data_IF_764464716548
#
_entry.id   IF_764464716548
#
_cell.length_a   1.000
_cell.length_b   1.000
_cell.length_c   1.000
_cell.angle_alpha   90.00
_cell.angle_beta   90.00
_cell.angle_gamma   90.00
#
_symmetry.space_group_name_H-M   'P 1'
#
loop_
_entity.id
_entity.type
_entity.pdbx_description
1 polymer ?
#
# COMPACT_ATOMS: atom_id res chain seq x y z
N UNK A 1 -8.71 -18.31 0.43
CA UNK A 1 -7.90 -17.56 0.34
C UNK A 1 -6.45 -17.43 1.61
N UNK A 2 -5.26 -17.78 0.76
CA UNK A 2 -4.31 -18.42 1.45
C UNK A 2 -3.37 -17.12 1.45
N UNK A 3 -2.41 -16.86 2.38
CA UNK A 3 -1.66 -16.00 2.50
C UNK A 3 -0.26 -17.34 1.95
N UNK A 4 -0.14 -16.53 0.94
CA UNK A 4 1.23 -17.18 0.00
C UNK A 4 1.91 -16.25 0.05
N UNK A 5 2.79 -16.70 0.70
CA UNK A 5 4.49 -16.09 0.54
C UNK A 5 5.27 -16.58 -0.29
N UNK A 6 5.35 -16.47 -1.27
CA UNK A 6 6.67 -16.56 -2.37
C UNK A 6 7.92 -16.57 -1.97
N UNK A 7 8.60 -17.82 -1.29
CA UNK A 7 10.16 -17.53 -0.85
C UNK A 7 10.51 -18.90 -1.13
N UNK A 8 10.80 -19.31 -2.16
CA UNK A 8 11.62 -20.54 -2.26
C UNK A 8 13.08 -20.00 -2.96
N UNK A 9 14.25 -20.31 -1.99
CA UNK A 9 15.54 -20.13 -2.16
C UNK A 9 16.15 -21.71 -1.15
N UNK A 10 16.92 -22.32 -1.20
CA UNK A 10 17.40 -23.36 -0.67
C UNK A 10 18.94 -22.58 0.68
N UNK A 11 18.54 -23.04 1.61
CA UNK A 11 19.32 -22.87 2.59
C UNK A 11 20.85 -23.38 2.16
N UNK A 12 21.68 -23.33 2.03
CA UNK A 12 23.09 -22.97 2.54
C UNK A 12 24.19 -22.14 2.28
N UNK A 13 24.40 -21.58 3.23
CA UNK A 13 25.61 -20.66 3.44
C UNK A 13 24.78 -19.23 3.70
N UNK A 14 25.06 -18.49 4.77
CA UNK A 14 25.01 -17.10 4.97
C UNK A 14 24.18 -16.28 4.74
N UNK A 15 23.47 -15.75 5.65
CA UNK A 15 22.95 -14.28 5.79
C UNK A 15 22.70 -13.51 4.62
N UNK A 16 21.66 -13.44 4.20
CA UNK A 16 20.84 -12.11 3.69
C UNK A 16 19.59 -12.95 3.14
N UNK A 17 18.55 -12.04 4.42
CA UNK A 17 17.43 -12.90 4.03
C UNK A 17 16.30 -11.77 3.83
N UNK A 18 15.47 -12.12 2.71
CA UNK A 18 14.38 -11.11 2.10
C UNK A 18 14.53 -9.99 1.64
N UNK A 19 14.81 -10.29 0.12
CA UNK A 19 14.89 -8.78 -0.88
C UNK A 19 13.86 -9.72 -1.88
N UNK A 20 12.58 -10.62 -1.38
CA UNK A 20 11.54 -10.70 -2.04
C UNK A 20 10.89 -9.77 -1.77
N UNK A 21 9.50 -8.77 -2.40
CA UNK A 21 8.58 -8.48 -1.87
C UNK A 21 7.22 -9.67 -1.63
N UNK A 22 6.53 -9.31 -0.56
CA UNK A 22 5.55 -10.07 -0.12
C UNK A 22 4.58 -10.28 -1.39
N UNK A 23 4.32 -11.11 -2.32
CA UNK A 23 3.04 -11.14 -3.65
C UNK A 23 1.74 -11.94 -3.04
N UNK A 24 1.40 -11.33 -2.86
CA UNK A 24 0.06 -12.61 -2.44
C UNK A 24 -1.01 -12.52 -3.63
N UNK A 25 -1.19 -12.97 -4.57
CA UNK A 25 -2.35 -12.96 -5.72
C UNK A 25 -3.89 -13.49 -4.87
N UNK A 26 -4.80 -12.75 -5.04
CA UNK A 26 -6.14 -13.46 -4.96
C UNK A 26 -7.11 -13.44 -5.99
N UNK A 27 -6.83 -14.74 -7.14
CA UNK A 27 -8.07 -15.49 -7.31
C UNK A 27 -7.70 -16.65 -7.60
N UNK A 28 -8.87 -18.16 -7.34
CA UNK A 28 -8.41 -19.37 -6.67
C UNK A 28 -9.28 -19.68 -8.15
N UNK A 29 -9.02 -19.65 -9.32
CA UNK A 29 -9.14 -20.92 -10.47
C UNK A 29 -8.17 -21.54 -10.70
N UNK A 30 -7.85 -23.19 -10.48
CA UNK A 30 -7.80 -24.15 -11.49
C UNK A 30 -6.16 -23.80 -11.80
N UNK A 31 -5.24 -24.77 -11.25
CA UNK A 31 -4.05 -25.43 -11.80
C UNK A 31 -2.95 -23.95 -11.95
N UNK A 32 -1.84 -24.05 -11.02
CA UNK A 32 -1.05 -22.64 -11.26
C UNK A 32 -0.44 -22.85 -12.10
N UNK A 33 -0.15 -23.39 -13.27
CA UNK A 33 0.58 -23.03 -14.32
C UNK A 33 0.40 -22.61 -15.40
N UNK A 34 -1.14 -22.43 -15.86
CA UNK A 34 -1.56 -21.72 -16.94
C UNK A 34 -2.26 -20.02 -16.35
N UNK A 35 -2.42 -19.42 -15.29
CA UNK A 35 -2.95 -18.04 -15.25
C UNK A 35 -1.86 -17.35 -15.69
N UNK A 36 -2.43 -16.92 -17.03
CA UNK A 36 -1.31 -15.11 -17.12
C UNK A 36 -2.62 -14.08 -17.03
N UNK A 37 -2.08 -13.11 -16.43
CA UNK A 37 -2.96 -11.79 -16.27
C UNK A 37 -3.17 -11.57 -17.57
N UNK A 38 -4.10 -10.70 -17.82
CA UNK A 38 -4.78 -9.73 -19.20
C UNK A 38 -4.34 -8.22 -18.80
N UNK A 39 -4.10 -7.87 -19.66
CA UNK A 39 -3.90 -6.02 -19.33
C UNK A 39 -4.66 -4.99 -18.97
N UNK A 40 -4.12 -4.50 -17.92
CA UNK A 40 -4.69 -3.72 -16.71
C UNK A 40 -5.64 -4.45 -16.17
N UNK A 41 -5.30 -5.80 -15.32
CA UNK A 41 -6.13 -6.42 -14.90
C UNK A 41 -5.95 -6.90 -13.40
N UNK A 42 -5.32 -5.90 -13.43
CA UNK A 42 -4.57 -6.05 -11.50
C UNK A 42 -4.30 -4.54 -11.18
N UNK A 43 -4.89 -4.26 -9.53
CA UNK A 43 -4.61 -3.16 -9.01
C UNK A 43 -3.39 -3.53 -8.19
N UNK A 44 -2.75 -2.65 -7.85
CA UNK A 44 -1.72 -3.00 -7.59
C UNK A 44 -1.49 -1.99 -5.76
N UNK A 45 -1.94 -2.61 -4.65
CA UNK A 45 -1.87 -2.11 -3.23
C UNK A 45 -0.58 -2.41 -2.42
N UNK A 46 -0.15 -0.94 -1.83
CA UNK A 46 1.50 -0.99 -1.81
C UNK A 46 1.19 -0.38 -0.06
N UNK A 47 2.29 -1.29 0.55
CA UNK A 47 3.01 -0.46 1.67
C UNK A 47 4.69 -0.38 2.03
N UNK A 48 4.60 0.25 2.34
CA UNK A 48 6.60 0.42 2.41
C UNK A 48 6.67 -0.70 3.87
N UNK A 49 7.61 -1.28 4.09
CA UNK A 49 8.07 -2.68 5.58
C UNK A 49 9.39 -2.41 6.05
N UNK A 50 9.97 -1.65 5.67
CA UNK A 50 11.48 -1.45 6.17
C UNK A 50 11.55 0.17 6.63
N UNK A 51 12.07 -0.27 7.75
CA UNK A 51 12.35 1.62 8.71
C UNK A 51 14.23 1.31 8.88
N UNK A 52 14.54 2.42 9.15
CA UNK A 52 15.95 2.67 9.47
C UNK A 52 15.86 3.38 11.04
N UNK A 53 16.87 3.60 11.71
CA UNK A 53 17.37 5.07 12.67
C UNK A 53 18.63 4.92 12.71
N UNK A 54 18.77 6.28 13.69
CA UNK A 54 20.59 6.43 14.10
C UNK A 54 21.13 5.37 14.66
N UNK A 55 20.06 4.68 15.41
CA UNK A 55 21.05 3.29 16.03
C UNK A 55 20.59 2.06 15.64
N UNK A 56 21.61 1.23 15.39
CA UNK A 56 21.71 -0.22 14.88
C UNK A 56 20.38 -1.33 15.97
N UNK A 57 19.81 -1.66 15.13
CA UNK A 57 18.88 -2.69 15.76
C UNK A 57 17.81 -1.68 16.79
N UNK A 58 17.75 -0.81 16.41
CA UNK A 58 16.73 -0.08 17.30
C UNK A 58 15.67 0.81 16.33
N UNK A 59 14.46 0.04 15.59
CA UNK A 59 13.41 0.53 14.41
C UNK A 59 12.30 0.45 15.01
N UNK A 60 11.82 1.23 16.25
CA UNK A 60 10.13 1.00 16.61
C UNK A 60 9.47 1.65 15.54
N UNK A 61 9.46 2.51 14.68
CA UNK A 61 8.85 2.93 13.53
C UNK A 61 6.61 2.65 13.11
N UNK A 62 6.88 3.22 14.56
CA UNK A 62 5.24 2.86 14.55
C UNK A 62 4.41 3.32 13.50
N UNK A 63 4.79 4.63 13.09
CA UNK A 63 3.75 5.57 11.97
C UNK A 63 4.38 5.13 11.09
N UNK A 64 5.81 5.60 11.07
CA UNK A 64 6.47 5.58 9.28
C UNK A 64 5.92 4.58 8.64
N UNK A 65 6.07 3.19 9.03
CA UNK A 65 5.25 1.75 8.54
C UNK A 65 4.75 1.10 9.48
N UNK A 66 4.95 0.46 9.99
CA UNK A 66 3.89 -0.02 10.94
C UNK A 66 2.34 0.23 10.21
N UNK A 67 2.08 1.59 10.33
CA UNK A 67 0.52 1.96 10.00
C UNK A 67 0.32 1.43 8.47
N UNK A 68 1.05 1.58 7.95
CA UNK A 68 0.61 1.25 6.65
C UNK A 68 1.00 0.20 6.18
N UNK A 69 1.18 -1.01 6.96
CA UNK A 69 1.34 -2.41 6.88
C UNK A 69 -0.13 -2.61 7.65
N UNK A 70 -0.31 -2.28 8.68
CA UNK A 70 -1.69 -2.69 9.05
C UNK A 70 -2.73 -2.38 8.46
N UNK A 71 -2.62 -1.01 7.82
CA UNK A 71 -3.95 -0.69 7.49
C UNK A 71 -4.32 -1.72 6.00
N UNK A 72 -2.99 -2.18 5.32
CA UNK A 72 -3.32 -2.73 4.18
C UNK A 72 -3.30 -3.70 4.59
N UNK A 73 -3.01 -4.88 5.49
CA UNK A 73 -3.98 -6.21 5.57
C UNK A 73 -4.69 -5.84 6.35
N UNK A 74 -5.53 -4.96 6.93
CA UNK A 74 -6.83 -4.66 7.36
C UNK A 74 -7.67 -5.07 6.58
N UNK A 75 -7.42 -4.05 5.62
CA UNK A 75 -8.06 -3.98 4.38
C UNK A 75 -8.01 -5.03 3.44
N UNK A 76 -7.31 -5.83 2.96
CA UNK A 76 -7.39 -7.26 2.67
C UNK A 76 -7.96 -8.01 3.48
N UNK A 77 -7.99 -7.85 4.66
CA UNK A 77 -8.52 -8.77 5.61
C UNK A 77 -10.60 -8.34 5.11
N UNK A 78 -10.68 -7.41 5.13
CA UNK A 78 -11.85 -6.92 5.02
C UNK A 78 -12.41 -7.14 3.50
N UNK A 79 -11.90 -6.52 2.90
CA UNK A 79 -12.02 -7.27 1.33
C UNK A 79 -12.18 -8.91 1.43
N UNK A 80 -11.42 -9.65 1.63
CA UNK A 80 -11.83 -10.86 1.91
C UNK A 80 -12.59 -11.34 2.68
N UNK A 81 -13.86 -10.81 3.71
CA UNK A 81 -14.53 -11.05 4.05
C UNK A 81 -16.66 -10.28 3.35
N UNK A 82 -15.74 -9.90 2.12
CA UNK A 82 -16.65 -9.15 1.21
C UNK A 82 -17.10 -10.01 -0.14
N UNK A 83 -15.77 -11.16 -0.05
CA UNK A 83 -15.77 -11.41 -1.52
C UNK A 83 -17.06 -12.43 -2.38
N UNK A 84 -18.10 -12.58 -1.42
CA UNK A 84 -19.33 -12.93 -2.30
C UNK A 84 -19.84 -11.55 -3.37
N UNK A 85 -19.33 -11.01 -2.74
CA UNK A 85 -20.09 -9.45 -3.93
C UNK A 85 -19.07 -9.16 -5.00
N UNK A 86 -18.13 -9.85 -5.70
CA UNK A 86 -17.08 -9.43 -6.45
C UNK A 86 -17.25 -10.75 -7.36
N UNK A 87 -17.45 -10.13 -8.63
CA UNK A 87 -17.63 -11.24 -10.25
C UNK A 87 -16.21 -11.21 -11.14
N UNK A 88 -16.81 -11.58 -12.15
CA UNK A 88 -15.76 -11.91 -13.02
C UNK A 88 -15.40 -10.45 -13.54
N UNK A 89 -16.26 -9.88 -13.83
CA UNK A 89 -15.55 -8.00 -13.99
C UNK A 89 -14.48 -7.72 -12.74
N UNK A 90 -15.00 -7.96 -11.65
CA UNK A 90 -13.75 -7.27 -10.61
C UNK A 90 -12.36 -7.91 -11.04
N UNK A 91 -11.75 -6.48 -10.60
CA UNK A 91 -9.80 -6.53 -11.08
C UNK A 91 -9.44 -7.48 -9.52
N UNK A 92 -8.19 -8.47 -10.39
CA UNK A 92 -7.56 -8.52 -9.17
C UNK A 92 -6.86 -7.39 -8.24
N UNK A 93 -6.81 -7.60 -6.88
CA UNK A 93 -5.76 -6.97 -6.06
C UNK A 93 -4.52 -7.48 -5.99
N UNK A 94 -3.61 -7.32 -6.23
CA UNK A 94 -2.40 -7.34 -5.19
C UNK A 94 -1.68 -6.79 -4.38
N UNK A 95 -1.50 -7.19 -2.91
CA UNK A 95 -1.25 -6.39 -2.07
C UNK A 95 0.23 -6.71 -2.20
N UNK A 96 1.03 -6.18 -1.76
CA UNK A 96 2.77 -6.04 -2.24
C UNK A 96 3.24 -5.33 -0.66
N UNK A 97 4.36 -5.31 -0.14
CA UNK A 97 4.73 -4.90 0.92
C UNK A 97 6.48 -5.16 0.56
N UNK A 98 6.75 -3.48 0.67
CA UNK A 98 8.39 -2.87 -0.01
C UNK A 98 9.32 -3.09 0.87
N UNK A 99 10.51 -3.94 0.67
CA UNK A 99 11.39 -3.95 1.61
C UNK A 99 12.98 -2.78 1.13
N UNK A 100 13.41 -2.09 1.50
CA UNK A 100 14.54 -1.32 1.34
C UNK A 100 14.48 -0.15 0.38
N UNK A 101 13.26 0.24 0.81
CA UNK A 101 12.31 1.54 0.14
C UNK A 101 12.79 2.83 0.68
N UNK A 102 13.35 2.75 2.17
CA UNK A 102 14.50 3.85 2.57
C UNK A 102 15.63 4.06 2.74
N UNK A 103 16.18 3.29 1.55
CA UNK A 103 17.59 3.30 1.26
C UNK A 103 17.52 3.56 -0.83
N UNK A 104 16.83 4.44 -1.26
CA UNK A 104 16.65 4.57 -2.66
C UNK A 104 15.87 3.64 -3.38
N UNK A 105 14.70 3.50 -2.81
CA UNK A 105 13.95 2.52 -3.32
C UNK A 105 13.86 1.18 -3.82
N UNK A 106 15.27 0.30 -3.21
CA UNK A 106 15.39 -1.04 -3.65
C UNK A 106 14.53 -1.90 -3.52
N UNK A 107 13.63 -1.50 -3.10
CA UNK A 107 12.10 -2.83 -3.27
C UNK A 107 11.43 -2.52 -4.55
N UNK A 108 11.36 -1.45 -4.62
CA UNK A 108 10.19 -1.21 -5.83
C UNK A 108 10.98 -1.26 -7.37
N UNK A 109 12.56 -0.84 -7.45
CA UNK A 109 13.11 -1.15 -8.34
C UNK A 109 13.66 -2.40 -8.79
N UNK A 110 13.82 -2.74 -7.79
CA UNK A 110 14.05 -4.42 -7.87
C UNK A 110 12.59 -5.20 -8.31
N UNK A 111 11.69 -4.85 -7.89
CA UNK A 111 10.50 -5.63 -8.17
C UNK A 111 10.05 -5.39 -9.75
N UNK A 112 10.33 -3.96 -9.65
CA UNK A 112 9.95 -3.32 -11.46
C UNK A 112 11.32 -3.92 -13.00
N UNK A 113 12.29 -4.31 -11.85
CA UNK A 113 13.58 -5.12 -12.89
C UNK A 113 13.11 -6.61 -12.77
N UNK A 114 12.17 -7.48 -12.28
CA UNK A 114 11.43 -8.09 -11.69
C UNK A 114 10.60 -8.63 -13.07
N UNK A 115 9.95 -7.89 -12.87
CA UNK A 115 8.57 -7.14 -13.79
C UNK A 115 9.30 -7.73 -15.52
N UNK A 116 10.51 -6.40 -15.27
CA UNK A 116 10.81 -6.40 -17.08
C UNK A 116 11.69 -7.71 -17.66
N UNK A 117 12.32 -8.57 -16.68
CA UNK A 117 12.62 -9.74 -16.74
C UNK A 117 11.80 -11.01 -16.82
N UNK A 118 10.31 -10.76 -16.26
CA UNK A 118 9.85 -12.09 -16.16
C UNK A 118 10.02 -13.01 -15.10
N UNK A 119 10.73 -12.42 -13.89
CA UNK A 119 11.04 -13.08 -12.86
C UNK A 119 9.75 -13.33 -11.47
N UNK A 120 9.02 -12.47 -11.83
CA UNK A 120 8.14 -12.60 -11.17
C UNK A 120 6.84 -13.81 -11.10
N UNK A 121 6.49 -14.55 -9.85
CA UNK A 121 5.17 -15.20 -10.20
C UNK A 121 4.32 -15.13 -11.49
N UNK A 122 3.40 -15.90 -12.10
CA UNK A 122 2.50 -15.31 -13.10
C UNK A 122 2.82 -14.59 -14.12
N UNK A 123 4.02 -14.61 -14.22
CA UNK A 123 5.46 -13.78 -15.20
C UNK A 123 4.43 -12.17 -15.52
N UNK A 124 4.40 -12.03 -13.99
CA UNK A 124 3.34 -10.17 -13.77
C UNK A 124 4.36 -9.25 -14.79
N UNK A 125 3.78 -8.55 -15.39
CA UNK A 125 4.58 -7.33 -16.16
C UNK A 125 3.47 -6.15 -15.58
N UNK A 126 4.26 -5.15 -15.79
CA UNK A 126 3.67 -3.36 -15.80
C UNK A 126 2.12 -3.49 -16.82
N UNK A 127 2.55 -4.38 -17.63
CA UNK A 127 1.52 -3.71 -18.58
C UNK A 127 -0.22 -5.01 -17.75
N UNK A 128 0.33 -5.58 -17.15
CA UNK A 128 -1.29 -6.00 -16.07
C UNK A 128 -1.88 -5.28 -15.02
N UNK A 129 -0.69 -3.88 -15.13
CA UNK A 129 -1.50 -2.91 -13.89
C UNK A 129 -2.23 -2.28 -14.64
N UNK A 130 -3.62 -1.79 -13.87
CA UNK A 130 -4.53 -1.53 -14.51
C UNK A 130 -4.41 0.40 -13.31
N UNK A 131 -3.68 0.24 -12.24
CA UNK A 131 -4.07 1.85 -10.95
C UNK A 131 -3.16 1.19 -9.96
N UNK A 132 -2.16 1.46 -9.24
CA UNK A 132 -1.81 1.76 -8.49
C UNK A 132 -2.09 2.66 -6.97
N UNK A 133 -2.29 2.18 -5.68
CA UNK A 133 -2.24 2.72 -4.51
C UNK A 133 -1.56 2.16 -3.53
N UNK A 134 -0.92 3.35 -3.00
CA UNK A 134 0.50 3.16 -1.69
C UNK A 134 -0.40 4.14 -0.67
N UNK A 135 0.01 2.90 0.32
CA UNK A 135 -0.39 3.76 1.87
C UNK A 135 0.73 3.83 3.07
N UNK A 136 0.96 5.40 3.10
CA UNK A 136 2.36 5.51 3.81
C UNK A 136 1.79 6.40 4.91
N UNK A 137 2.41 5.92 6.23
CA UNK A 137 2.13 7.48 7.47
C UNK A 137 0.70 7.36 7.65
N UNK A 138 0.00 6.96 8.07
CA UNK A 138 -1.52 6.77 8.57
C UNK A 138 -1.66 7.18 9.95
N UNK A 139 -0.91 7.12 10.74
CA UNK A 139 -1.00 7.34 12.42
C UNK A 139 -1.34 8.25 12.89
N UNK A 140 -0.72 9.66 12.66
CA UNK A 140 -0.60 10.61 13.11
C UNK A 140 -1.63 11.80 12.06
N UNK A 141 -2.97 11.68 11.67
CA UNK A 141 -4.12 12.14 11.19
C UNK A 141 -4.38 13.45 11.70
N UNK A 142 -3.83 14.92 11.48
CA UNK A 142 -4.10 15.92 11.61
C UNK A 142 -5.32 16.30 11.64
N UNK A 143 -6.24 16.85 12.04
CA UNK A 143 -7.71 16.99 12.24
C UNK A 143 -8.32 15.98 11.57
N UNK A 144 -7.69 14.29 11.93
CA UNK A 144 -8.42 13.06 11.34
C UNK A 144 -8.70 12.45 10.05
N UNK A 145 -8.10 13.32 8.84
CA UNK A 145 -7.83 13.45 7.77
C UNK A 145 -6.86 12.76 7.26
N UNK A 146 -7.54 11.75 6.21
CA UNK A 146 -6.49 11.14 5.21
C UNK A 146 -6.26 12.45 3.71
N UNK A 147 -5.27 12.56 3.48
CA UNK A 147 -4.80 13.34 2.30
C UNK A 147 -4.15 12.26 1.44
N UNK A 148 -5.00 12.01 0.01
CA UNK A 148 -5.01 11.64 -1.29
C UNK A 148 -3.69 12.34 -2.02
N UNK A 149 -2.75 12.14 -1.97
CA UNK A 149 -1.94 13.06 -3.19
C UNK A 149 -1.64 11.94 -4.70
N UNK A 150 -1.38 12.57 -5.76
CA UNK A 150 -1.77 12.21 -7.19
C UNK A 150 -0.34 12.78 -7.92
N UNK A 151 -0.19 12.21 -9.04
CA UNK A 151 1.37 13.04 -9.79
C UNK A 151 0.98 13.87 -10.49
N UNK A 152 1.65 15.12 -10.67
CA UNK A 152 0.80 16.71 -11.40
C UNK A 152 1.10 15.95 -12.70
N UNK A 153 3.00 15.11 -12.98
CA UNK A 153 3.07 15.27 -14.25
C UNK A 153 2.23 13.96 -15.30
N UNK A 154 1.20 12.94 -14.59
CA UNK A 154 0.72 12.13 -14.57
C UNK A 154 -0.26 12.51 -15.43
N UNK A 155 -0.44 13.51 -15.02
CA UNK A 155 -2.31 14.24 -15.28
C UNK A 155 -2.11 15.21 -16.60
N UNK A 156 -0.55 15.39 -16.90
CA UNK A 156 -0.39 16.06 -18.32
C UNK A 156 -1.13 15.42 -19.48
N UNK A 157 -1.82 13.96 -19.15
CA UNK A 157 -1.99 12.66 -19.99
C UNK A 157 -3.54 13.04 -19.63
N UNK A 158 -4.62 13.69 -20.52
CA UNK A 158 -5.73 13.68 -19.88
C UNK A 158 -6.42 12.35 -20.31
N UNK A 159 -6.37 11.00 -20.36
CA UNK A 159 -6.96 9.93 -19.98
C UNK A 159 -6.74 9.44 -18.96
N UNK A 160 -5.18 9.86 -18.03
CA UNK A 160 -4.81 9.27 -16.90
C UNK A 160 -5.66 10.07 -16.07
N UNK A 161 -5.63 11.49 -16.40
CA UNK A 161 -6.26 12.45 -15.71
C UNK A 161 -7.89 12.20 -15.21
N UNK A 162 -8.34 11.53 -15.76
CA UNK A 162 -9.54 10.99 -16.07
C UNK A 162 -9.80 10.47 -14.53
N UNK A 163 -8.75 9.24 -15.20
CA UNK A 163 -8.63 7.74 -14.58
C UNK A 163 -8.63 8.09 -12.80
N UNK A 164 -7.41 9.13 -12.43
CA UNK A 164 -6.86 9.89 -10.71
C UNK A 164 -8.48 10.58 -10.35
N UNK A 165 -8.74 11.01 -11.45
CA UNK A 165 -10.28 12.07 -10.72
C UNK A 165 -11.28 11.10 -10.11
N UNK A 166 -11.81 10.02 -11.31
CA UNK A 166 -12.96 9.03 -11.04
C UNK A 166 -12.14 8.48 -9.68
N UNK A 167 -10.66 7.93 -9.17
CA UNK A 167 -10.51 7.31 -8.12
C UNK A 167 -10.90 8.20 -7.03
N UNK A 168 -10.62 9.77 -7.07
CA UNK A 168 -10.26 10.59 -6.30
C UNK A 168 -11.78 10.96 -5.50
N UNK A 169 -12.76 10.83 -7.03
CA UNK A 169 -14.30 11.51 -6.33
C UNK A 169 -14.65 10.11 -5.37
N UNK A 170 -14.49 8.70 -5.94
CA UNK A 170 -14.73 7.46 -5.34
C UNK A 170 -13.69 7.40 -3.65
N UNK A 171 -13.14 7.88 -3.63
CA UNK A 171 -12.53 7.60 -2.21
C UNK A 171 -12.92 8.98 -1.17
N UNK A 172 -13.05 10.06 -2.00
CA UNK A 172 -13.89 11.09 -1.30
C UNK A 172 -15.36 10.90 -1.28
N UNK A 173 -16.01 10.41 -1.62
CA UNK A 173 -17.22 10.21 -1.25
C UNK A 173 -17.58 9.14 -0.46
N UNK A 174 -16.86 7.98 -0.22
CA UNK A 174 -16.42 6.61 0.85
C UNK A 174 -15.91 7.58 1.74
N UNK A 175 -15.38 8.43 1.89
CA UNK A 175 -14.66 9.34 3.07
C UNK A 175 -15.63 10.26 4.11
N UNK A 176 -16.75 10.48 2.92
CA UNK A 176 -17.36 11.70 3.05
C UNK A 176 -18.84 11.15 4.21
N UNK A 177 -19.18 9.55 4.14
CA UNK A 177 -19.78 8.81 4.47
C UNK A 177 -19.31 8.50 5.69
N UNK A 178 -18.30 8.55 5.93
CA UNK A 178 -17.61 8.23 6.82
C UNK A 178 -17.02 9.53 7.95
N UNK A 179 -17.56 10.31 8.34
CA UNK A 179 -17.57 11.62 8.97
C UNK A 179 -16.08 12.72 8.61
N UNK A 180 -16.46 12.40 6.91
CA UNK A 180 -15.58 13.38 5.86
C UNK A 180 -13.93 13.59 6.74
N UNK A 181 -13.25 12.12 6.61
CA UNK A 181 -11.91 11.48 7.05
C UNK A 181 -11.42 11.68 6.28
N UNK A 182 -11.75 12.23 4.64
CA UNK A 182 -10.73 12.01 3.66
C UNK A 182 -10.84 13.78 3.07
N UNK A 183 -9.67 14.26 2.63
CA UNK A 183 -8.71 15.30 1.75
C UNK A 183 -8.28 14.83 0.43
N UNK A 184 -8.19 15.40 -0.44
CA UNK A 184 -7.39 15.50 -1.91
C UNK A 184 -6.75 16.94 -1.56
N UNK A 185 -5.24 16.63 -1.83
CA UNK A 185 -4.41 17.57 -1.91
C UNK A 185 -4.44 18.48 -3.20
N UNK A 186 -3.98 19.87 -3.23
CA UNK A 186 -3.87 20.58 -4.27
C UNK A 186 -2.61 19.90 -5.35
N UNK A 187 -3.46 19.96 -6.94
CA UNK A 187 -3.31 19.21 -7.82
C UNK A 187 -1.81 19.79 -8.27
N UNK A 188 -0.73 20.63 -8.20
CA UNK A 188 0.09 21.31 -8.62
C UNK A 188 0.78 20.32 -7.66
N UNK A 189 0.83 19.91 -6.03
CA UNK A 189 1.57 19.33 -5.15
C UNK A 189 2.19 18.22 -6.15
N UNK A 190 3.78 18.16 -5.42
CA UNK A 190 4.36 17.16 -5.97
C UNK A 190 3.71 15.76 -5.26
N UNK A 191 4.38 14.69 -5.78
CA UNK A 191 4.02 13.28 -4.71
C UNK A 191 5.05 13.99 -3.14
N UNK A 192 4.55 13.05 -2.36
CA UNK A 192 6.03 12.58 -1.19
C UNK A 192 6.20 11.53 -1.75
N UNK A 193 7.58 11.56 -0.59
CA UNK A 193 8.42 10.27 -1.20
C UNK A 193 7.95 8.37 -0.85
N UNK A 194 7.66 8.31 -2.06
CA UNK A 194 6.61 7.43 -2.07
C UNK A 194 7.27 5.93 -3.06
N UNK A 195 7.08 4.90 -3.11
CA UNK A 195 7.72 3.56 -3.62
C UNK A 195 7.25 3.45 -5.43
N UNK A 196 5.37 4.14 -5.44
CA UNK A 196 4.78 4.74 -6.38
C UNK A 196 5.40 5.69 -7.84
N UNK A 197 6.65 6.62 -7.48
CA UNK A 197 7.45 7.24 -7.83
C UNK A 197 8.27 6.65 -8.96
N UNK A 198 8.89 5.30 -8.46
CA UNK A 198 9.85 4.55 -9.37
C UNK A 198 8.87 3.52 -10.58
N UNK A 199 7.31 3.75 -10.10
CA UNK A 199 6.39 2.86 -11.26
C UNK A 199 6.35 3.78 -12.46
N UNK A 200 5.61 5.61 -11.80
CA UNK A 200 5.81 6.34 -12.69
C UNK A 200 6.70 6.79 -13.86
N UNK A 201 7.78 6.44 -12.86
CA UNK A 201 8.98 7.25 -13.89
C UNK A 201 9.01 6.03 -15.38
N UNK A 202 8.56 4.93 -14.58
CA UNK A 202 8.77 3.65 -15.92
C UNK A 202 7.34 3.33 -17.24
N UNK A 203 6.49 3.71 -16.13
CA UNK A 203 5.16 3.98 -17.55
C UNK A 203 4.09 4.66 -16.90
N UNK A 204 3.59 5.61 -17.37
CA UNK A 204 2.42 6.25 -16.64
C UNK A 204 0.76 5.27 -16.29
N UNK A 205 0.79 5.29 -15.41
CA UNK A 205 -0.63 4.71 -14.94
C UNK A 205 -1.18 5.66 -14.20
N UNK A 206 -2.67 5.64 -13.29
CA UNK A 206 -3.47 6.54 -12.44
C UNK A 206 -2.59 5.71 -11.34
N UNK A 207 -2.17 6.65 -10.04
CA UNK A 207 -1.88 6.20 -9.05
C UNK A 207 -2.14 7.18 -8.14
N UNK A 208 -2.27 6.78 -7.01
CA UNK A 208 -2.69 7.49 -5.74
C UNK A 208 -1.79 6.81 -4.66
N UNK A 209 -1.22 7.95 -3.40
CA UNK A 209 -0.63 7.99 -2.26
C UNK A 209 -1.33 8.20 -1.21
N UNK A 210 -1.68 7.60 -0.25
CA UNK A 210 -2.30 8.18 0.76
C UNK A 210 -1.68 7.88 1.97
N UNK A 211 -1.85 9.34 2.55
CA UNK A 211 -1.21 9.39 3.70
C UNK A 211 -1.77 10.75 5.12
N UNK A 212 -1.55 10.50 5.97
CA UNK A 212 -1.88 11.20 6.78
C UNK A 212 -1.72 12.68 7.30
N UNK A 213 -0.10 13.12 6.17
CA UNK A 213 -0.19 14.80 5.82
C UNK A 213 -0.43 15.18 4.42
N UNK A 214 -0.85 16.52 4.73
CA UNK A 214 -1.03 17.44 3.52
C UNK A 214 0.19 17.72 2.78
N UNK A 215 1.67 18.24 3.62
CA UNK A 215 2.43 18.94 2.55
C UNK A 215 3.85 18.33 3.22
N UNK A 216 3.58 18.40 4.68
CA UNK A 216 4.86 17.87 5.60
C UNK A 216 4.62 16.91 6.84
N UNK A 217 5.08 16.14 6.51
CA UNK A 217 5.09 14.68 7.83
C UNK A 217 4.76 15.23 9.04
N UNK A 218 3.76 14.56 9.38
CA UNK A 218 3.18 15.11 11.02
C UNK A 218 3.63 14.23 11.41
N UNK A 219 4.44 13.61 11.63
CA UNK A 219 5.18 12.24 12.17
C UNK A 219 6.66 13.24 12.79
N UNK A 220 6.77 14.01 13.62
CA UNK A 220 8.29 14.54 13.99
C UNK A 220 9.28 13.73 14.58
N UNK A 221 8.80 12.36 14.51
CA UNK A 221 10.03 11.14 14.69
C UNK A 221 10.24 10.24 13.63
N UNK A 222 10.08 10.62 12.25
CA UNK A 222 9.97 10.09 11.18
C UNK A 222 11.56 9.48 11.49
N UNK A 223 12.06 7.93 10.69
CA UNK A 223 13.27 7.00 11.19
C UNK A 223 13.87 7.69 12.70
N UNK A 224 12.98 7.89 13.71
CA UNK A 224 13.30 7.95 14.95
C UNK A 224 13.28 6.61 15.91
N UNK A 225 14.21 6.60 16.61
CA UNK A 225 14.16 6.33 17.99
C UNK A 225 12.51 5.85 18.81
N UNK A 226 12.35 7.11 18.75
CA UNK A 226 11.07 7.53 19.63
C UNK A 226 9.87 7.38 18.74
N UNK A 227 9.75 7.24 17.40
CA UNK A 227 8.55 6.37 16.72
C UNK A 227 7.69 5.19 17.27
N UNK A 228 7.63 5.60 18.66
CA UNK A 228 6.89 4.64 19.17
C UNK A 228 5.34 4.19 19.32
N UNK A 229 4.60 3.12 19.87
CA UNK A 229 3.54 3.06 19.67
C UNK A 229 2.29 3.89 20.85
N UNK A 230 3.20 4.41 21.59
CA UNK A 230 2.88 5.35 22.37
C UNK A 230 2.74 6.72 22.17
N UNK A 231 3.68 7.30 21.12
CA UNK A 231 3.67 8.63 20.03
C UNK A 231 1.78 8.35 19.03
N UNK A 232 1.98 7.45 18.53
CA UNK A 232 0.41 7.04 17.85
C UNK A 232 -0.34 6.55 18.57
N UNK A 233 -0.97 6.53 19.99
CA UNK A 233 -1.49 6.27 21.25
C UNK A 233 -2.17 4.42 20.65
N UNK A 234 -1.20 4.40 20.08
CA UNK A 234 -1.45 2.67 19.98
C UNK A 234 -0.61 1.41 21.48
N UNK A 235 -0.86 2.49 22.24
CA UNK A 235 -0.48 1.56 23.35
C UNK A 235 -1.87 0.50 24.17
N UNK A 236 -1.40 -0.78 24.13
CA UNK A 236 -2.49 -1.57 24.72
C UNK A 236 -2.04 -1.69 26.61
N UNK A 237 -3.21 -1.52 26.80
CA UNK A 237 -2.39 -2.41 28.68
C UNK A 237 -2.61 -3.14 28.54
N UNK A 238 -1.47 -3.84 29.04
CA UNK A 238 -1.21 -5.37 29.27
C UNK A 238 -2.29 -6.14 30.20
N UNK A 239 -3.10 -5.18 30.73
CA UNK A 239 -4.36 -6.09 31.17
C UNK A 239 -5.38 -6.39 30.69
N UNK A 240 -5.51 -5.61 29.17
CA UNK A 240 -6.44 -5.98 28.19
C UNK A 240 -5.73 -7.39 27.40
N UNK A 241 -5.93 -8.22 27.69
CA UNK A 241 -5.24 -9.42 27.08
C UNK A 241 -6.40 -9.90 26.44
N UNK A 242 -7.30 -8.97 25.49
CA UNK A 242 -7.52 -9.47 24.53
C UNK A 242 -7.06 -9.05 22.72
N UNK A 243 -6.84 -10.07 22.09
CA UNK A 243 -6.75 -9.77 20.89
C UNK A 243 -7.84 -9.33 19.75
N UNK A 244 -8.62 -9.01 20.54
CA UNK A 244 -9.60 -8.13 19.43
C UNK A 244 -10.21 -6.74 20.02
N UNK A 245 -9.09 -5.87 20.41
CA UNK A 245 -9.01 -4.09 19.85
C UNK A 245 -8.38 -4.37 18.58
N UNK A 246 -9.43 -3.07 18.06
CA UNK A 246 -9.25 -2.21 16.64
C UNK A 246 -9.26 -1.49 16.71
N UNK A 247 -8.04 -0.69 16.37
CA UNK A 247 -8.04 0.88 16.94
C UNK A 247 -8.86 1.42 15.78
N UNK A 248 -9.13 3.14 16.35
CA UNK A 248 -9.90 3.77 15.00
C UNK A 248 -9.08 4.15 14.19
N UNK A 249 -8.15 4.50 13.73
CA UNK A 249 -6.95 4.33 12.83
C UNK A 249 -7.28 3.57 11.84
N UNK A 250 -7.29 2.28 11.96
CA UNK A 250 -7.55 0.91 11.49
C UNK A 250 -9.16 0.96 10.77
N UNK A 251 -9.78 1.51 11.30
CA UNK A 251 -11.43 1.28 11.06
C UNK A 251 -11.11 1.92 10.40
N UNK A 252 -10.75 3.59 10.22
CA UNK A 252 -10.81 4.26 9.02
C UNK A 252 -10.36 3.85 7.60
N UNK A 253 -8.87 3.09 7.88
CA UNK A 253 -8.02 2.68 6.59
C UNK A 253 -8.70 1.64 5.63
N UNK A 254 -9.03 0.57 6.99
CA UNK A 254 -10.05 -0.27 5.78
C UNK A 254 -10.88 0.01 5.19
N UNK A 255 -12.12 0.51 5.37
CA UNK A 255 -13.37 1.21 4.92
C UNK A 255 -13.20 1.86 3.52
N UNK A 256 -11.82 2.24 3.08
CA UNK A 256 -11.51 3.11 1.90
C UNK A 256 -11.05 1.96 0.70
N UNK A 257 -10.71 0.87 1.58
CA UNK A 257 -10.06 -0.42 0.58
C UNK A 257 -11.18 -1.06 -0.01
N UNK A 258 -12.45 -1.08 0.85
CA UNK A 258 -13.40 -1.91 1.11
C UNK A 258 -14.20 -1.82 -0.22
N UNK A 259 -14.71 -0.31 -0.81
CA UNK A 259 -15.75 0.13 -1.38
C UNK A 259 -15.91 -0.61 -2.86
N UNK A 260 -17.06 -1.08 -3.22
CA UNK A 260 -17.46 -1.96 -4.43
C UNK A 260 -17.57 -0.79 -5.77
N UNK A 261 -17.02 0.33 -5.37
CA UNK A 261 -16.43 1.27 -6.76
C UNK A 261 -14.88 1.51 -6.79
N UNK A 262 -14.30 1.14 -5.66
CA UNK A 262 -12.86 0.96 -5.75
C UNK A 262 -12.17 -0.07 -6.17
N UNK A 263 -13.00 -1.05 -6.19
CA UNK A 263 -12.98 -2.91 -6.75
C UNK A 263 -13.38 -2.63 -8.57
#
# INVERSE_FOLDING_TARGET
>A
YELVCFGRYNLHHSIFLCLLPCIFPVKRTSTSEDYKPEKKSIILAMARMDSYSLFENIYPSADNQISGIVALLAAAEALRKYKDHFDNTTKDILFTFLNGEAFDYIGSTRMLYDMDKGALPLKLKMDHIDRIVEVNQLAYREGGKIWIHADPVSRNDPNISSEINDMISTILDIGKNLSDIVGAVDQTQPLPPASTQKFLQKTPVPALVLTDHKKTFTNKYYNSRFDLAKTISAMVNASDSGYNHVTDQVKSAVVIFVSKSFL
#
